data_IF_678375081632
#
_entry.id   IF_678375081632
#
_cell.length_a   1.000
_cell.length_b   1.000
_cell.length_c   1.000
_cell.angle_alpha   90.00
_cell.angle_beta   90.00
_cell.angle_gamma   90.00
#
_symmetry.space_group_name_H-M   'P 1'
#
loop_
_entity.id
_entity.type
_entity.pdbx_description
1 polymer ?
#
# COMPACT_ATOMS: atom_id res chain seq x y z
N UNK A 1 -7.31 44.93 63.13
CA UNK A 1 -6.51 44.23 64.03
C UNK A 1 -5.75 43.22 62.96
N UNK A 2 -4.26 43.16 62.45
CA UNK A 2 -3.78 42.35 61.49
C UNK A 2 -3.80 40.93 61.63
N UNK A 3 -3.98 40.08 60.94
CA UNK A 3 -3.15 38.74 60.68
C UNK A 3 -3.38 38.32 59.09
N UNK A 4 -2.11 38.67 58.39
CA UNK A 4 -1.30 38.43 57.47
C UNK A 4 -1.49 36.50 57.57
N UNK A 5 -1.72 35.83 56.75
CA UNK A 5 -1.29 34.73 56.37
C UNK A 5 -1.53 34.12 54.86
N UNK A 6 -0.31 34.23 54.57
CA UNK A 6 0.63 33.83 53.12
C UNK A 6 0.05 32.39 52.97
N UNK A 7 0.14 32.07 52.34
CA UNK A 7 0.00 30.52 51.92
C UNK A 7 0.03 30.58 50.00
N UNK A 8 1.41 30.02 49.89
CA UNK A 8 2.72 29.97 48.91
C UNK A 8 1.60 28.19 48.47
N UNK A 9 0.84 28.22 47.49
CA UNK A 9 0.50 27.42 46.56
C UNK A 9 1.09 27.49 45.18
N UNK A 10 1.60 26.25 45.43
CA UNK A 10 2.99 25.57 43.89
C UNK A 10 1.86 26.18 43.09
N UNK A 11 3.10 26.47 41.93
CA UNK A 11 2.33 26.39 40.93
C UNK A 11 2.49 24.95 39.85
N UNK A 12 1.42 23.91 39.90
CA UNK A 12 1.94 22.59 38.92
C UNK A 12 1.85 23.45 37.61
N UNK A 13 3.30 23.31 36.99
CA UNK A 13 3.15 23.81 35.34
C UNK A 13 2.60 21.84 34.96
N UNK A 14 1.13 22.05 34.71
CA UNK A 14 0.78 20.65 33.70
C UNK A 14 1.67 21.11 32.60
N UNK A 15 2.93 20.45 32.20
CA UNK A 15 3.01 20.45 30.99
C UNK A 15 2.27 19.72 30.08
N UNK A 16 1.65 20.41 29.64
CA UNK A 16 0.43 19.59 28.47
C UNK A 16 1.54 19.13 27.51
N UNK A 17 2.65 18.03 27.18
CA UNK A 17 3.35 17.99 26.84
C UNK A 17 2.10 16.82 25.12
N UNK A 18 2.01 17.74 24.58
CA UNK A 18 1.56 17.69 23.17
C UNK A 18 2.76 16.75 22.94
N UNK A 19 2.70 15.80 23.08
CA UNK A 19 3.69 14.41 22.02
C UNK A 19 2.69 14.91 20.69
N UNK A 20 3.26 15.74 20.05
CA UNK A 20 2.52 15.65 18.15
C UNK A 20 3.08 14.37 17.86
N UNK A 21 2.51 13.20 18.35
CA UNK A 21 2.84 12.31 17.60
C UNK A 21 2.12 12.13 15.70
N UNK A 22 3.37 12.02 15.34
CA UNK A 22 2.88 12.11 13.07
C UNK A 22 1.29 11.41 13.17
N UNK A 23 0.48 12.29 12.47
CA UNK A 23 -0.97 12.03 12.09
C UNK A 23 -0.38 10.22 11.14
N UNK A 24 -0.16 9.29 11.77
CA UNK A 24 0.18 7.86 10.93
C UNK A 24 -1.67 8.02 10.64
N UNK A 25 -1.52 7.80 9.46
CA UNK A 25 -2.72 8.00 8.39
C UNK A 25 -3.30 6.59 8.64
N UNK A 26 -4.64 6.89 9.75
CA UNK A 26 -4.93 5.50 10.30
C UNK A 26 -6.47 5.56 9.38
N UNK A 27 -5.95 4.88 8.11
CA UNK A 27 -6.95 5.10 6.36
C UNK A 27 -7.87 3.35 7.49
N UNK A 28 -8.65 3.62 7.97
CA UNK A 28 -9.92 2.81 8.22
C UNK A 28 -9.41 1.30 6.92
N UNK A 29 -8.77 0.08 7.62
CA UNK A 29 -8.56 -0.92 6.32
C UNK A 29 -9.48 -1.66 5.43
N UNK A 30 -10.67 -1.64 6.46
CA UNK A 30 -12.16 -1.81 5.68
C UNK A 30 -12.16 -0.73 4.41
N UNK A 31 -11.87 0.41 4.16
CA UNK A 31 -11.74 1.41 3.33
C UNK A 31 -11.05 1.36 2.46
N UNK A 32 -9.86 0.97 3.06
CA UNK A 32 -8.80 0.59 2.08
C UNK A 32 -8.94 -0.80 1.26
N UNK A 33 -9.58 -1.72 1.43
CA UNK A 33 -9.75 -2.53 1.08
C UNK A 33 -10.99 -2.86 -0.22
N UNK A 34 -12.05 -1.95 0.10
CA UNK A 34 -13.14 -1.18 -0.58
C UNK A 34 -12.65 -0.78 -1.73
N UNK A 35 -11.73 0.30 -1.89
CA UNK A 35 -10.63 1.40 -2.95
C UNK A 35 -10.15 0.22 -3.37
N UNK A 36 -9.48 -0.63 -2.54
CA UNK A 36 -8.69 -1.39 -3.40
C UNK A 36 -9.39 -2.04 -5.00
N UNK A 37 -10.39 -2.53 -3.92
CA UNK A 37 -11.74 -3.35 -5.32
C UNK A 37 -12.55 -2.45 -6.19
N UNK A 38 -12.86 -0.76 -5.84
CA UNK A 38 -12.85 -0.63 -6.79
C UNK A 38 -11.97 0.28 -8.09
N UNK A 39 -11.31 0.41 -7.23
CA UNK A 39 -9.88 1.01 -8.49
C UNK A 39 -9.79 -0.42 -9.38
N UNK A 40 -9.73 -1.36 -9.00
CA UNK A 40 -9.32 -2.68 -9.69
C UNK A 40 -10.37 -3.07 -10.66
N UNK A 41 -11.95 -2.28 -10.38
CA UNK A 41 -12.48 -2.29 -11.36
C UNK A 41 -12.73 -1.46 -12.52
N UNK A 42 -12.16 -0.24 -11.65
CA UNK A 42 -12.16 0.93 -12.46
C UNK A 42 -10.79 0.60 -13.91
N UNK A 43 -9.91 -0.05 -13.23
CA UNK A 43 -8.60 0.01 -14.07
C UNK A 43 -8.90 -0.84 -15.07
N UNK A 44 -9.64 -2.22 -14.99
CA UNK A 44 -9.90 -3.36 -16.00
C UNK A 44 -10.84 -2.71 -16.87
N UNK A 45 -11.78 -1.98 -16.20
CA UNK A 45 -12.83 -1.43 -17.43
C UNK A 45 -12.14 -0.10 -18.34
N UNK A 46 -10.96 0.75 -17.56
CA UNK A 46 -10.11 1.53 -18.45
C UNK A 46 -9.10 0.89 -19.17
N UNK A 47 -8.67 -0.19 -18.71
CA UNK A 47 -7.92 -1.05 -19.99
C UNK A 47 -8.28 -1.71 -21.27
N UNK A 48 -10.14 -1.84 -20.90
CA UNK A 48 -10.51 -2.61 -22.02
C UNK A 48 -11.06 -1.26 -22.76
N UNK A 49 -11.25 -0.19 -22.81
CA UNK A 49 -11.47 0.89 -23.29
C UNK A 49 -10.34 1.82 -23.68
N UNK A 50 -9.10 1.22 -23.79
CA UNK A 50 -7.91 1.47 -24.25
C UNK A 50 -7.66 3.48 -23.34
N UNK A 51 -8.11 3.24 -22.19
CA UNK A 51 -8.05 4.58 -21.32
C UNK A 51 -5.93 5.38 -21.31
N UNK A 52 -6.28 6.53 -21.32
CA UNK A 52 -5.27 7.53 -21.57
C UNK A 52 -4.44 6.79 -20.11
N UNK A 53 -3.30 6.85 -21.21
CA UNK A 53 -2.17 6.63 -20.07
C UNK A 53 -1.92 7.62 -18.67
N UNK A 54 -2.13 9.05 -18.48
CA UNK A 54 -2.19 9.71 -17.09
C UNK A 54 -3.57 8.76 -16.23
N UNK A 55 -4.33 8.33 -16.86
CA UNK A 55 -5.25 7.33 -16.51
C UNK A 55 -5.15 6.46 -15.16
N UNK A 56 -4.30 5.74 -16.76
CA UNK A 56 -3.93 3.93 -15.90
C UNK A 56 -3.08 4.03 -15.04
N UNK A 57 -2.33 5.27 -15.08
CA UNK A 57 -1.28 5.67 -13.95
C UNK A 57 -1.40 5.91 -12.97
N UNK A 58 -2.89 6.52 -12.93
CA UNK A 58 -3.63 7.41 -11.57
C UNK A 58 -4.04 6.31 -10.65
N UNK A 59 -5.15 5.59 -11.70
CA UNK A 59 -5.95 4.57 -10.78
C UNK A 59 -4.30 3.30 -10.19
N UNK A 60 -3.70 3.03 -11.65
CA UNK A 60 -2.41 1.97 -10.93
C UNK A 60 -1.88 2.45 -9.71
N UNK A 61 -1.41 3.47 -9.61
CA UNK A 61 -1.12 4.37 -8.29
C UNK A 61 -1.97 4.10 -7.03
N UNK A 62 -3.50 4.39 -7.45
CA UNK A 62 -4.26 4.69 -6.30
C UNK A 62 -4.53 2.87 -5.93
N UNK A 63 -4.10 1.88 -6.39
CA UNK A 63 -4.36 0.90 -6.19
C UNK A 63 -3.25 0.03 -5.40
N UNK A 64 -2.26 0.92 -5.63
CA UNK A 64 -0.34 0.49 -4.63
C UNK A 64 -0.84 1.05 -3.57
N UNK A 65 -1.26 2.23 -3.35
CA UNK A 65 -1.57 3.28 -1.76
C UNK A 65 -2.14 2.48 -1.49
N UNK A 66 -3.86 1.93 -1.73
CA UNK A 66 -4.76 1.09 -1.09
C UNK A 66 -4.25 -0.06 -0.63
N UNK A 67 -3.09 -0.62 -1.18
CA UNK A 67 -2.66 -2.00 -0.60
C UNK A 67 -1.36 -2.08 0.62
N UNK A 68 -1.03 -0.73 0.16
CA UNK A 68 -0.28 -0.46 1.20
C UNK A 68 -0.23 0.00 2.65
N UNK A 69 -1.72 0.78 2.35
CA UNK A 69 -2.69 1.01 3.47
C UNK A 69 -2.89 0.07 4.20
N UNK A 70 -2.95 -1.57 4.01
CA UNK A 70 -3.80 -2.66 4.59
C UNK A 70 -2.15 -2.91 5.21
N UNK A 71 -0.95 -2.81 4.67
CA UNK A 71 0.10 -3.57 5.12
C UNK A 71 0.41 -3.66 7.17
N UNK A 72 -0.12 -2.78 8.06
CA UNK A 72 0.31 -2.61 8.99
C UNK A 72 -1.00 -4.02 9.83
N UNK A 73 -2.25 -3.91 8.74
CA UNK A 73 -2.96 -4.89 9.86
C UNK A 73 -2.74 -6.26 8.84
N UNK A 74 -1.91 -6.25 7.75
CA UNK A 74 -1.85 -7.64 7.66
C UNK A 74 -0.62 -8.33 8.12
N UNK A 75 0.08 -7.46 8.31
CA UNK A 75 1.64 -7.89 9.26
C UNK A 75 0.64 -8.61 10.94
N UNK A 76 -0.31 -7.77 11.32
CA UNK A 76 -0.71 -8.29 12.41
C UNK A 76 -1.41 -9.72 12.29
N UNK A 77 -2.02 -10.11 11.31
CA UNK A 77 -2.95 -11.35 10.78
C UNK A 77 -2.09 -12.25 10.17
N UNK A 78 -0.91 -12.11 9.56
CA UNK A 78 -0.12 -12.71 9.15
C UNK A 78 1.78 -12.66 9.37
N UNK A 79 1.64 -12.88 11.10
CA UNK A 79 3.16 -12.19 11.12
C UNK A 79 4.31 -13.13 10.45
N UNK A 80 4.16 -14.05 9.85
CA UNK A 80 4.72 -14.44 9.34
C UNK A 80 5.63 -14.13 8.14
N UNK A 81 5.04 -12.99 7.40
CA UNK A 81 4.90 -12.28 6.64
C UNK A 81 5.86 -11.13 6.69
N UNK A 82 5.59 -10.69 7.94
CA UNK A 82 6.71 -9.35 8.66
C UNK A 82 7.54 -9.28 8.08
N UNK A 83 8.79 -9.79 8.09
CA UNK A 83 10.15 -9.23 7.45
C UNK A 83 9.70 -8.94 5.91
N UNK A 84 8.99 -9.44 4.99
CA UNK A 84 8.49 -9.19 3.62
C UNK A 84 7.98 -7.71 3.37
N UNK A 85 6.80 -7.51 4.53
CA UNK A 85 5.70 -6.74 4.27
C UNK A 85 6.37 -5.56 4.97
N UNK A 86 6.93 -5.64 5.82
CA UNK A 86 8.51 -4.34 6.28
C UNK A 86 9.45 -3.62 5.36
N UNK A 87 10.02 -4.43 4.65
CA UNK A 87 10.63 -4.51 3.23
C UNK A 87 9.61 -3.89 2.15
N UNK A 88 8.77 -4.09 2.25
CA UNK A 88 7.46 -3.05 0.70
C UNK A 88 7.18 -1.96 1.57
N UNK A 89 6.83 -2.20 2.75
CA UNK A 89 6.19 -0.59 3.51
C UNK A 89 7.41 0.49 3.53
N UNK A 90 8.47 0.34 3.79
CA UNK A 90 9.46 1.35 3.92
C UNK A 90 10.39 1.77 2.40
N UNK A 91 9.68 0.94 1.33
CA UNK A 91 10.13 1.22 -0.05
C UNK A 91 9.35 1.84 -1.19
N UNK A 92 8.04 2.01 -0.25
CA UNK A 92 6.99 2.85 -1.01
C UNK A 92 7.28 3.89 -2.26
N UNK A 93 7.87 4.72 -1.19
CA UNK A 93 8.02 6.16 -2.20
C UNK A 93 9.05 6.09 -3.03
N UNK A 94 10.07 5.08 -2.98
CA UNK A 94 11.33 4.70 -3.89
C UNK A 94 10.49 3.93 -5.20
N UNK A 95 9.54 2.99 -4.52
CA UNK A 95 9.01 2.01 -5.59
C UNK A 95 7.77 2.69 -7.06
N UNK A 96 7.38 3.83 -6.55
CA UNK A 96 6.51 4.42 -6.96
C UNK A 96 6.89 4.71 -8.16
N UNK A 97 8.73 5.53 -7.92
CA UNK A 97 9.59 6.26 -9.05
C UNK A 97 9.93 5.19 -10.10
N UNK A 98 10.43 3.66 -9.55
CA UNK A 98 10.84 2.86 -10.55
C UNK A 98 10.76 2.72 -11.57
N UNK A 99 11.38 2.39 -12.79
CA UNK A 99 11.13 1.65 -14.29
C UNK A 99 10.42 0.54 -14.05
N UNK A 100 10.02 -0.42 -14.96
CA UNK A 100 9.26 -1.62 -15.28
C UNK A 100 10.43 -2.79 -15.18
N UNK A 101 11.65 -2.15 -15.54
CA UNK A 101 13.17 -3.10 -15.48
C UNK A 101 13.28 -3.30 -14.02
N UNK A 102 13.30 -2.12 -13.19
CA UNK A 102 14.27 -2.21 -11.81
C UNK A 102 12.85 -2.66 -10.75
N UNK A 103 11.65 -2.72 -11.32
CA UNK A 103 10.79 -3.26 -10.36
C UNK A 103 10.76 -4.64 -10.95
N UNK A 104 10.96 -5.35 -11.80
CA UNK A 104 11.20 -6.38 -12.32
C UNK A 104 12.08 -7.68 -11.78
N UNK A 105 13.01 -6.70 -11.40
CA UNK A 105 14.50 -7.01 -10.95
C UNK A 105 14.58 -7.05 -9.79
N UNK A 106 13.42 -6.66 -8.83
CA UNK A 106 13.75 -6.23 -7.76
C UNK A 106 12.84 -7.42 -7.16
N UNK A 107 11.77 -7.35 -7.80
CA UNK A 107 10.24 -8.45 -7.77
C UNK A 107 10.35 -9.74 -7.94
N UNK A 108 10.87 -10.21 -9.09
CA UNK A 108 11.36 -11.23 -9.61
C UNK A 108 12.54 -11.91 -9.45
N UNK A 109 14.00 -11.28 -9.16
CA UNK A 109 15.29 -11.69 -9.32
C UNK A 109 14.95 -12.38 -7.46
N UNK A 110 15.35 -13.52 -7.41
CA UNK A 110 14.92 -14.00 -5.70
C UNK A 110 16.06 -13.85 -5.11
N UNK A 111 16.62 -12.76 -5.25
CA UNK A 111 17.84 -12.34 -4.30
C UNK A 111 17.49 -11.44 -3.42
N UNK A 112 16.41 -10.47 -3.57
CA UNK A 112 16.08 -9.08 -2.76
C UNK A 112 14.98 -9.40 -2.14
N UNK A 113 14.13 -10.70 -2.24
CA UNK A 113 12.91 -11.07 -1.33
C UNK A 113 12.57 -12.54 -0.66
N UNK A 114 12.49 -12.41 0.65
CA UNK A 114 12.86 -13.74 1.70
C UNK A 114 11.92 -15.14 1.04
N UNK A 115 12.46 -15.82 1.25
CA UNK A 115 11.72 -17.17 0.56
C UNK A 115 10.57 -16.84 1.56
N UNK A 116 9.43 -17.28 0.55
CA UNK A 116 8.35 -17.40 1.19
C UNK A 116 7.74 -18.83 2.22
N UNK A 117 7.57 -18.37 3.16
CA UNK A 117 7.62 -19.88 4.68
C UNK A 117 5.54 -19.85 4.48
N UNK A 118 5.05 -18.76 3.99
CA UNK A 118 3.53 -19.22 4.08
C UNK A 118 2.89 -18.84 2.42
N UNK A 119 2.23 -19.61 1.86
CA UNK A 119 1.39 -19.14 0.49
C UNK A 119 0.91 -17.62 0.40
N UNK A 120 0.28 -17.42 1.47
CA UNK A 120 -0.19 -15.99 2.01
C UNK A 120 0.70 -14.71 1.27
N UNK A 121 2.24 -15.01 2.06
CA UNK A 121 2.53 -13.92 1.64
C UNK A 121 3.36 -13.72 -0.08
N UNK A 122 3.08 -14.71 -0.66
CA UNK A 122 3.35 -14.61 -1.70
C UNK A 122 2.01 -13.81 -2.68
N UNK A 123 0.91 -14.21 -1.96
CA UNK A 123 -0.90 -13.12 -2.50
C UNK A 123 -0.48 -11.53 -2.21
N UNK A 124 0.18 -11.48 -1.01
CA UNK A 124 0.75 -10.07 -0.48
C UNK A 124 1.48 -9.70 -1.37
N UNK A 125 1.99 -10.09 -1.55
CA UNK A 125 3.20 -9.89 -3.05
C UNK A 125 2.46 -9.06 -4.34
N UNK A 126 1.98 -9.98 -4.51
CA UNK A 126 1.56 -9.83 -6.27
C UNK A 126 0.60 -8.92 -6.00
N UNK A 127 -0.25 -8.65 -5.02
CA UNK A 127 -1.21 -7.75 -4.68
C UNK A 127 -0.72 -6.01 -4.72
N UNK A 128 0.16 -6.41 -3.86
CA UNK A 128 1.05 -4.60 -3.91
C UNK A 128 2.07 -4.56 -5.58
N UNK A 129 2.67 -5.49 -5.78
CA UNK A 129 3.73 -5.29 -6.92
C UNK A 129 3.31 -5.27 -8.42
N UNK A 130 2.37 -5.83 -8.47
CA UNK A 130 1.56 -6.30 -9.54
C UNK A 130 0.81 -4.75 -10.41
N UNK A 131 0.42 -3.79 -9.25
CA UNK A 131 -0.45 -1.99 -9.97
C UNK A 131 1.08 -1.27 -10.16
N UNK A 132 2.07 -1.88 -9.07
CA UNK A 132 3.43 -0.63 -9.25
C UNK A 132 3.87 -0.64 -11.05
N UNK A 133 4.06 -2.27 -11.12
CA UNK A 133 4.23 -2.79 -12.87
C UNK A 133 3.43 -2.65 -13.92
N UNK A 134 2.15 -2.31 -13.52
CA UNK A 134 1.06 -1.55 -14.39
C UNK A 134 1.49 0.02 -14.40
N UNK A 135 1.91 0.60 -13.43
CA UNK A 135 1.45 1.87 -13.46
C UNK A 135 3.44 2.40 -13.89
N UNK A 136 4.86 1.39 -13.79
CA UNK A 136 5.46 1.89 -14.92
C UNK A 136 5.48 2.15 -16.17
N UNK A 137 4.73 0.07 -16.76
CA UNK A 137 4.73 0.34 -18.07
C UNK A 137 3.61 1.19 -18.92
N UNK A 138 2.59 2.14 -18.07
CA UNK A 138 2.08 2.71 -18.35
C UNK A 138 2.67 3.94 -18.88
N UNK A 139 3.65 4.45 -17.86
CA UNK A 139 4.42 5.53 -17.81
C UNK A 139 5.55 5.70 -18.74
N UNK A 140 5.90 4.34 -18.91
CA UNK A 140 7.00 4.32 -20.05
C UNK A 140 6.19 4.76 -21.73
N UNK A 141 5.31 3.91 -21.55
CA UNK A 141 4.36 3.98 -23.20
C UNK A 141 4.11 5.25 -23.12
N UNK A 142 3.87 6.58 -22.07
CA UNK A 142 3.44 7.84 -22.52
C UNK A 142 4.02 8.62 -23.92
N UNK A 143 5.03 7.57 -24.19
CA UNK A 143 5.87 8.18 -25.57
C UNK A 143 5.12 6.92 -26.61
N UNK A 144 4.20 6.29 -26.69
CA UNK A 144 3.64 5.25 -27.49
C UNK A 144 2.69 4.83 -27.45
N UNK A 145 1.99 4.15 -27.98
CA UNK A 145 0.61 3.07 -26.99
C UNK A 145 0.62 1.98 -26.38
N UNK A 146 0.25 2.19 -25.38
CA UNK A 146 0.26 1.29 -23.96
C UNK A 146 -0.32 -0.03 -24.54
N UNK A 147 1.06 -1.09 -23.95
CA UNK A 147 0.34 -2.25 -24.12
C UNK A 147 -0.39 -2.65 -22.97
N UNK A 148 -1.87 -2.49 -23.37
CA UNK A 148 -3.11 -2.86 -22.93
C UNK A 148 -3.25 -4.37 -22.55
N UNK A 149 -2.95 -5.04 -23.14
CA UNK A 149 -2.85 -6.60 -23.14
C UNK A 149 -2.47 -6.95 -21.65
N UNK A 150 -0.95 -6.29 -21.77
CA UNK A 150 0.13 -6.65 -20.67
C UNK A 150 -0.50 -5.86 -18.95
N UNK A 151 -0.97 -4.76 -19.46
CA UNK A 151 -1.35 -4.27 -18.06
C UNK A 151 -2.65 -5.16 -18.06
N UNK A 152 -3.65 -5.25 -18.70
CA UNK A 152 -4.67 -5.87 -18.21
C UNK A 152 -4.51 -7.37 -17.71
N UNK A 153 -3.67 -8.03 -17.86
CA UNK A 153 -3.22 -9.18 -17.81
C UNK A 153 -2.84 -9.33 -16.11
N UNK A 154 -1.77 -8.29 -15.66
CA UNK A 154 -1.39 -7.90 -14.45
C UNK A 154 -2.60 -7.72 -13.42
N UNK A 155 -3.70 -6.74 -13.51
CA UNK A 155 -4.59 -5.94 -13.32
C UNK A 155 -5.57 -7.01 -12.72
N UNK A 156 -5.93 -7.92 -13.40
CA UNK A 156 -6.61 -9.03 -13.33
C UNK A 156 -6.33 -10.35 -11.92
N UNK A 157 -4.56 -10.15 -12.32
CA UNK A 157 -3.70 -10.96 -11.39
C UNK A 157 -3.55 -10.47 -10.39
N UNK A 158 -3.72 -8.99 -9.96
CA UNK A 158 -3.57 -8.03 -8.67
C UNK A 158 -4.82 -8.53 -7.55
N UNK A 159 -6.14 -8.39 -8.70
CA UNK A 159 -7.74 -8.39 -8.32
C UNK A 159 -7.42 -9.84 -7.51
N UNK A 160 -7.08 -11.11 -8.44
CA UNK A 160 -7.29 -12.25 -8.05
C UNK A 160 -6.49 -12.71 -6.67
N UNK A 161 -5.57 -12.72 -6.26
CA UNK A 161 -4.69 -12.31 -5.34
C UNK A 161 -5.30 -11.53 -4.49
N UNK A 162 -5.26 -10.17 -4.50
CA UNK A 162 -6.45 -9.47 -3.50
C UNK A 162 -7.53 -10.09 -2.88
N UNK A 163 -8.05 -10.94 -3.55
CA UNK A 163 -9.75 -11.16 -3.22
C UNK A 163 -8.81 -12.59 -2.76
N UNK A 164 -7.87 -13.28 -2.78
CA UNK A 164 -7.27 -14.59 -1.66
C UNK A 164 -7.19 -13.67 -0.64
N UNK A 165 -6.52 -13.14 -0.65
CA UNK A 165 -5.62 -12.00 0.35
C UNK A 165 -7.31 -12.24 1.54
N UNK A 166 -8.30 -11.11 0.65
CA UNK A 166 -9.48 -10.99 1.62
C UNK A 166 -10.32 -11.66 2.14
N UNK A 167 -10.31 -12.93 1.28
CA UNK A 167 -10.76 -14.72 2.25
C UNK A 167 -10.07 -14.96 3.06
N UNK A 168 -8.55 -14.77 3.20
CA UNK A 168 -7.59 -15.30 4.45
C UNK A 168 -8.22 -14.36 5.73
N UNK A 169 -8.74 -13.35 5.68
CA UNK A 169 -9.06 -12.35 6.02
C UNK A 169 -10.28 -12.59 7.50
N UNK A 170 -11.11 -13.26 6.72
CA UNK A 170 -12.54 -13.38 6.90
C UNK A 170 -12.39 -15.12 8.01
N UNK A 171 -11.62 -15.73 7.21
CA UNK A 171 -11.41 -16.97 7.95
C UNK A 171 -10.89 -16.89 9.08
N UNK A 172 -11.66 -17.23 10.58
CA UNK A 172 -11.63 -17.23 11.69
C UNK A 172 -11.12 -18.38 11.93
#
# INVERSE_FOLDING_TARGET
MKLFLLVLALLTISACGDSVGEPQPTADSNSAAQVYLGMSEQLLSELRLQGRASELEHISTALAVAMYAQIPDLKLRFPECDAYLQSLYQGFDSSVQLTHAELSEQYHNGDALPTFEAPICYHIKEATVLPLLIRATVRESQTGAVNTVSARRHALKAQAHFNIIQQQLQRK
#
